data_IF_713102756217
#
_entry.id   IF_713102756217
#
_cell.length_a   1.000
_cell.length_b   1.000
_cell.length_c   1.000
_cell.angle_alpha   90.00
_cell.angle_beta   90.00
_cell.angle_gamma   90.00
#
_symmetry.space_group_name_H-M   'P 1'
#
loop_
_entity.id
_entity.type
_entity.pdbx_description
1 polymer ?
#
# COMPACT_ATOMS: atom_id res chain seq x y z
N UNK A 1 -27.57 -23.18 2.41
CA UNK A 1 -28.22 -21.83 3.50
C UNK A 1 -26.78 -21.61 4.11
N UNK A 2 -26.18 -20.53 3.18
CA UNK A 2 -26.24 -19.24 3.19
C UNK A 2 -27.17 -18.85 4.56
N UNK A 3 -26.05 -18.50 5.63
CA UNK A 3 -26.07 -16.51 5.52
C UNK A 3 -24.51 -16.37 6.50
N UNK A 4 -24.05 -16.70 6.46
CA UNK A 4 -22.25 -16.29 7.26
C UNK A 4 -21.28 -16.04 6.02
N UNK A 5 -21.75 -15.75 5.07
CA UNK A 5 -20.65 -15.16 3.99
C UNK A 5 -21.86 -13.34 3.70
N UNK A 6 -22.37 -13.37 4.69
CA UNK A 6 -23.16 -12.02 4.92
C UNK A 6 -22.86 -11.17 6.01
N UNK A 7 -21.34 -10.82 6.23
CA UNK A 7 -21.33 -9.34 6.94
C UNK A 7 -19.72 -9.27 5.77
N UNK A 8 -19.32 -8.73 5.12
CA UNK A 8 -18.37 -8.27 4.73
C UNK A 8 -18.44 -6.76 5.12
N UNK A 9 -17.92 -6.28 6.44
CA UNK A 9 -18.18 -5.31 7.25
C UNK A 9 -16.91 -4.43 6.69
N UNK A 10 -17.68 -3.50 5.92
CA UNK A 10 -16.59 -2.64 5.13
C UNK A 10 -16.39 -1.47 6.65
N UNK A 11 -15.18 -1.85 6.87
CA UNK A 11 -14.41 -1.69 7.88
C UNK A 11 -13.39 -0.60 7.72
N UNK A 12 -13.89 1.05 7.54
CA UNK A 12 -12.87 2.06 7.42
C UNK A 12 -11.96 2.01 8.87
N UNK A 13 -10.71 1.81 8.09
CA UNK A 13 -9.66 1.66 8.99
C UNK A 13 -9.21 2.59 9.64
N UNK A 14 -9.28 3.44 10.49
CA UNK A 14 -8.46 4.60 10.99
C UNK A 14 -6.91 4.25 11.39
N UNK A 15 -6.62 4.52 10.91
CA UNK A 15 -5.12 4.68 11.77
C UNK A 15 -4.42 5.94 12.96
N UNK A 16 -4.21 5.30 13.75
CA UNK A 16 -4.35 6.83 15.00
C UNK A 16 -3.09 7.37 14.60
N UNK A 17 -3.31 8.96 14.10
CA UNK A 17 -1.88 9.66 13.85
C UNK A 17 -1.33 9.38 12.57
N UNK A 18 -2.42 8.95 11.59
CA UNK A 18 -1.54 9.09 10.23
C UNK A 18 -1.93 10.25 9.88
N UNK A 19 -1.03 11.13 9.35
CA UNK A 19 -1.00 12.30 8.20
C UNK A 19 -2.14 11.68 6.94
N UNK A 20 -1.93 10.77 6.38
CA UNK A 20 -2.50 10.29 4.85
C UNK A 20 -3.87 10.04 5.33
N UNK A 21 -5.00 10.07 4.36
CA UNK A 21 -6.24 9.50 3.98
C UNK A 21 -6.26 8.18 4.77
N UNK A 22 -7.54 8.21 5.38
CA UNK A 22 -7.93 6.36 5.74
C UNK A 22 -8.47 6.07 4.59
N UNK A 23 -8.04 5.03 3.91
CA UNK A 23 -8.41 3.60 2.81
C UNK A 23 -9.61 3.55 3.53
N UNK A 24 -10.58 2.74 3.12
CA UNK A 24 -12.06 2.35 3.19
C UNK A 24 -11.82 0.99 2.83
N UNK A 25 -11.42 -0.15 3.50
CA UNK A 25 -11.39 -1.40 2.95
C UNK A 25 -12.40 -2.73 3.47
N UNK A 26 -12.09 -3.82 3.01
CA UNK A 26 -12.96 -4.76 3.25
C UNK A 26 -11.74 -6.00 3.22
N UNK A 27 -11.60 -6.82 4.11
CA UNK A 27 -10.91 -7.91 4.15
C UNK A 27 -11.91 -9.27 3.82
N UNK A 28 -11.15 -9.88 2.66
CA UNK A 28 -11.87 -11.21 1.78
C UNK A 28 -11.61 -12.55 2.80
N UNK A 29 -12.60 -12.65 3.17
CA UNK A 29 -11.96 -13.97 4.11
C UNK A 29 -11.51 -15.45 2.97
N UNK A 30 -12.42 -15.53 1.93
CA UNK A 30 -12.40 -16.37 1.15
C UNK A 30 -11.16 -16.59 0.64
N UNK A 31 -10.79 -15.27 -0.38
CA UNK A 31 -8.86 -14.44 -1.24
C UNK A 31 -8.08 -14.34 -0.37
N UNK A 32 -7.96 -13.97 1.32
CA UNK A 32 -7.24 -13.65 2.18
C UNK A 32 -6.70 -12.76 1.77
N UNK A 33 -7.14 -11.56 1.08
CA UNK A 33 -6.48 -10.14 0.78
C UNK A 33 -7.64 -9.49 1.07
N UNK A 34 -7.08 -8.19 0.87
CA UNK A 34 -7.73 -7.03 0.88
C UNK A 34 -8.66 -6.16 0.13
N UNK A 35 -9.56 -5.74 -0.02
CA UNK A 35 -9.65 -5.09 -1.30
C UNK A 35 -10.20 -3.34 -0.76
N UNK A 36 -9.85 -2.70 -1.52
CA UNK A 36 -10.09 -1.47 -1.65
C UNK A 36 -11.27 -0.79 -2.04
N UNK A 37 -12.52 -0.65 -1.28
CA UNK A 37 -14.09 -0.16 -1.31
C UNK A 37 -14.19 1.05 -2.11
N UNK A 38 -13.47 2.12 -1.70
CA UNK A 38 -13.50 3.61 -2.48
C UNK A 38 -12.39 3.66 -2.91
N UNK A 39 -12.17 4.86 -3.99
CA UNK A 39 -10.80 5.22 -4.35
C UNK A 39 -10.52 5.97 -3.75
N UNK A 40 -8.69 5.28 -3.46
CA UNK A 40 -7.79 5.96 -2.62
C UNK A 40 -7.30 6.99 -2.94
N UNK A 41 -6.82 8.26 -2.89
CA UNK A 41 -6.57 9.16 -3.30
C UNK A 41 -5.25 9.46 -2.46
N UNK A 42 -3.77 9.90 -3.02
CA UNK A 42 -2.82 10.61 -2.03
C UNK A 42 -2.61 12.06 -2.90
N UNK A 43 -2.76 13.13 -2.30
CA UNK A 43 -2.31 14.33 -2.64
C UNK A 43 -1.23 14.58 -3.18
N UNK A 44 -1.44 15.69 -3.61
CA UNK A 44 0.56 16.31 -4.74
C UNK A 44 1.15 16.28 -3.55
N UNK A 45 2.26 15.32 -3.37
CA UNK A 45 3.66 15.68 -2.58
C UNK A 45 3.36 15.09 -1.51
N UNK A 46 2.45 13.94 -1.15
CA UNK A 46 2.02 13.16 -0.27
C UNK A 46 3.00 11.43 -0.89
N UNK A 47 3.06 11.22 -1.97
CA UNK A 47 3.85 10.38 -2.74
C UNK A 47 5.55 10.30 -2.65
N UNK A 48 6.06 11.26 -2.76
CA UNK A 48 7.61 11.81 -2.47
C UNK A 48 7.75 12.84 -2.27
N UNK A 49 8.76 13.46 -1.53
CA UNK A 49 9.19 14.79 -1.28
C UNK A 49 9.72 15.43 -2.17
N UNK A 50 10.30 14.82 -2.94
CA UNK A 50 11.41 15.15 -4.18
C UNK A 50 10.32 15.29 -4.96
N UNK A 51 9.05 14.89 -5.45
CA UNK A 51 7.82 15.34 -6.45
C UNK A 51 6.76 15.71 -5.77
N UNK A 52 6.47 17.24 -5.43
CA UNK A 52 5.39 17.64 -5.00
C UNK A 52 4.26 17.70 -5.56
N UNK A 53 4.56 17.67 -6.77
CA UNK A 53 3.16 17.89 -7.80
C UNK A 53 2.63 16.52 -7.99
N UNK A 54 3.38 15.45 -7.92
CA UNK A 54 2.97 14.22 -7.77
C UNK A 54 1.76 13.15 -7.37
N UNK A 55 0.29 13.34 -7.38
CA UNK A 55 -0.76 12.89 -6.66
C UNK A 55 -0.73 11.52 -7.44
N UNK A 56 -1.84 10.72 -6.18
CA UNK A 56 -1.67 9.16 -7.05
C UNK A 56 -3.21 8.57 -6.64
N UNK A 57 -3.58 8.40 -7.63
CA UNK A 57 -5.00 7.91 -7.04
C UNK A 57 -5.33 5.95 -7.66
N UNK A 58 -5.72 5.56 -6.66
CA UNK A 58 -5.66 4.04 -6.96
C UNK A 58 -7.19 3.15 -6.87
N UNK A 59 -8.05 3.17 -8.20
CA UNK A 59 -9.45 3.09 -8.39
C UNK A 59 -9.82 1.81 -7.17
N UNK A 60 -11.18 1.78 -7.08
CA UNK A 60 -11.90 1.20 -6.26
C UNK A 60 -11.36 -0.41 -6.44
N UNK A 61 -12.14 -0.96 -6.12
CA UNK A 61 -11.89 -2.43 -5.94
C UNK A 61 -10.30 -3.06 -6.22
N UNK A 62 -9.51 -2.48 -6.22
CA UNK A 62 -8.26 -2.61 -6.32
C UNK A 62 -7.98 -4.17 -4.63
N UNK A 63 -7.15 -5.00 -5.33
CA UNK A 63 -7.10 -5.93 -4.38
C UNK A 63 -5.52 -6.15 -3.79
N UNK A 64 -5.42 -6.19 -3.17
CA UNK A 64 -4.26 -6.18 -2.18
C UNK A 64 -3.80 -7.09 -0.96
N UNK A 65 -2.87 -7.58 -1.33
CA UNK A 65 -2.26 -8.38 -0.61
C UNK A 65 -1.06 -7.93 0.35
N UNK A 66 -0.63 -7.97 1.45
CA UNK A 66 -0.16 -7.77 2.48
C UNK A 66 1.88 -7.97 2.09
N UNK A 67 1.80 -9.23 1.43
CA UNK A 67 2.41 -10.36 0.78
C UNK A 67 3.05 -9.70 -0.38
N UNK A 68 3.48 -8.49 -0.37
CA UNK A 68 4.76 -8.14 -1.12
C UNK A 68 6.19 -8.34 -0.20
N UNK A 69 5.52 -8.29 1.31
CA UNK A 69 6.67 -8.61 2.39
C UNK A 69 6.64 -9.53 2.84
N UNK A 70 7.67 -10.42 2.80
CA UNK A 70 8.13 -11.80 3.20
C UNK A 70 7.35 -12.19 4.59
N UNK A 71 6.71 -13.37 4.36
CA UNK A 71 5.87 -13.95 5.26
C UNK A 71 7.09 -14.27 6.79
N UNK A 72 8.29 -14.59 6.19
CA UNK A 72 9.06 -14.29 7.72
C UNK A 72 9.51 -13.24 8.23
N UNK A 73 8.88 -11.91 7.31
CA UNK A 73 9.17 -10.92 8.13
C UNK A 73 8.22 -10.25 8.74
N UNK A 74 6.73 -10.95 8.46
CA UNK A 74 5.11 -10.76 9.15
C UNK A 74 5.81 -10.70 10.73
N UNK A 75 6.48 -11.26 11.35
CA UNK A 75 6.57 -11.65 12.75
C UNK A 75 6.88 -9.95 13.58
N UNK A 76 8.46 -9.39 12.84
CA UNK A 76 9.04 -8.21 13.22
C UNK A 76 7.86 -7.17 12.49
N UNK A 77 7.21 -7.54 12.02
CA UNK A 77 6.49 -5.95 10.91
C UNK A 77 5.46 -5.90 11.50
N UNK A 78 4.67 -6.71 11.85
CA UNK A 78 3.13 -6.96 12.27
C UNK A 78 2.49 -6.27 11.28
N UNK A 79 1.88 -6.29 10.19
CA UNK A 79 1.43 -5.63 9.08
C UNK A 79 0.24 -4.50 9.15
N UNK A 80 -0.64 -5.09 9.95
CA UNK A 80 -1.77 -4.37 10.48
C UNK A 80 -1.58 -3.41 11.23
N UNK A 81 -0.69 -3.24 11.78
CA UNK A 81 -0.20 -2.31 13.14
C UNK A 81 1.19 -1.28 12.54
N UNK A 82 1.72 -1.70 11.25
CA UNK A 82 2.28 -0.65 10.95
C UNK A 82 1.83 0.54 9.81
N UNK A 83 0.87 -0.20 8.79
CA UNK A 83 0.37 1.06 7.96
C UNK A 83 -0.29 0.12 6.95
N UNK A 84 -1.32 1.11 6.36
CA UNK A 84 -2.55 0.68 5.06
C UNK A 84 -2.12 1.24 4.20
N UNK A 85 -1.99 2.23 4.30
CA UNK A 85 -2.01 3.21 3.10
C UNK A 85 -0.46 2.80 2.16
N UNK A 86 0.42 2.53 2.95
CA UNK A 86 1.91 2.37 2.19
C UNK A 86 1.60 1.08 1.85
N UNK A 87 1.73 -0.10 2.06
CA UNK A 87 1.30 -1.61 1.35
C UNK A 87 0.51 -1.61 0.30
N UNK A 88 -0.89 -1.03 0.54
CA UNK A 88 -1.73 -0.12 -0.51
C UNK A 88 -0.63 0.16 -2.01
N UNK A 89 -0.51 1.26 -1.49
CA UNK A 89 0.30 1.74 -2.78
C UNK A 89 1.58 1.06 -3.49
N UNK A 90 2.65 0.15 -2.33
CA UNK A 90 3.53 -0.42 -3.02
C UNK A 90 3.04 -1.67 -3.76
N UNK A 91 1.98 -2.22 -3.67
CA UNK A 91 1.30 -3.20 -4.29
C UNK A 91 0.84 -2.90 -5.35
N UNK A 92 -0.11 -1.86 -5.61
CA UNK A 92 -0.17 -1.21 -6.49
C UNK A 92 0.88 -0.61 -7.50
N UNK A 93 1.74 -0.23 -7.12
CA UNK A 93 2.97 0.24 -8.04
C UNK A 93 3.59 -1.28 -8.71
N UNK A 94 4.01 -1.78 -7.29
CA UNK A 94 4.49 -3.36 -8.04
C UNK A 94 3.84 -4.13 -8.71
N UNK A 95 2.38 -4.15 -9.12
CA UNK A 95 1.03 -5.16 -9.82
C UNK A 95 1.52 -4.68 -11.20
N UNK A 96 1.21 -3.59 -11.41
CA UNK A 96 2.12 -2.74 -12.47
C UNK A 96 3.39 -2.45 -13.03
N UNK A 97 4.25 -3.24 -12.51
CA UNK A 97 5.60 -3.15 -12.50
C UNK A 97 6.15 -1.52 -12.98
N UNK A 98 5.72 -0.48 -11.64
CA UNK A 98 6.38 0.77 -11.78
C UNK A 98 5.33 1.52 -12.97
N UNK A 99 4.70 1.11 -13.91
CA UNK A 99 3.39 1.73 -14.82
C UNK A 99 2.38 1.81 -14.37
N UNK A 100 2.03 2.80 -13.61
CA UNK A 100 0.17 2.26 -13.18
C UNK A 100 -0.60 3.02 -14.51
N UNK A 101 -1.50 2.88 -14.39
CA UNK A 101 -2.46 3.07 -15.55
C UNK A 101 -2.72 5.02 -15.78
N UNK A 102 -2.93 5.53 -16.81
CA UNK A 102 -2.71 6.64 -16.98
C UNK A 102 -3.15 7.67 -15.79
N UNK A 103 -4.79 6.95 -15.40
CA UNK A 103 -5.52 8.03 -14.60
C UNK A 103 -5.06 8.09 -13.09
N UNK A 104 -4.29 6.91 -13.21
CA UNK A 104 -3.86 6.37 -11.60
C UNK A 104 -2.58 7.71 -11.15
N UNK A 105 -1.95 8.49 -11.68
CA UNK A 105 -0.83 9.32 -11.40
C UNK A 105 -0.57 10.11 -12.22
N UNK A 106 -0.72 11.64 -11.65
CA UNK A 106 -1.03 12.99 -12.54
C UNK A 106 0.28 13.85 -11.60
N UNK A 107 1.37 14.34 -12.16
CA UNK A 107 1.12 13.81 -14.00
C UNK A 107 1.46 12.39 -14.25
N UNK A 108 1.35 12.31 -15.41
CA UNK A 108 2.06 10.68 -15.78
C UNK A 108 3.25 10.22 -15.79
N UNK A 109 3.98 9.37 -14.85
CA UNK A 109 5.49 8.57 -14.90
C UNK A 109 4.97 7.36 -14.19
N UNK A 110 6.72 6.88 -14.64
CA UNK A 110 6.93 5.35 -14.42
C UNK A 110 7.66 5.78 -13.43
N UNK A 111 7.52 4.49 -12.47
CA UNK A 111 8.63 4.04 -10.98
C UNK A 111 9.67 3.35 -11.55
N UNK A 112 10.68 3.30 -11.25
CA UNK A 112 11.64 2.19 -10.67
C UNK A 112 11.04 1.60 -9.68
N UNK A 113 11.49 0.50 -9.49
CA UNK A 113 11.74 -0.85 -8.00
C UNK A 113 12.01 0.32 -6.88
N UNK A 114 12.85 0.63 -7.02
CA UNK A 114 13.99 1.53 -6.24
C UNK A 114 12.81 2.56 -5.51
N UNK A 115 12.39 3.54 -6.49
CA UNK A 115 11.55 4.21 -6.17
C UNK A 115 10.09 4.24 -5.31
N UNK A 116 9.80 2.72 -6.03
CA UNK A 116 8.27 2.46 -5.16
C UNK A 116 8.75 1.84 -4.01
N UNK A 117 9.81 1.16 -3.60
CA UNK A 117 10.30 0.89 -2.24
C UNK A 117 10.91 2.39 -1.63
N UNK A 118 11.54 3.55 -2.14
CA UNK A 118 10.88 4.45 -1.48
C UNK A 118 9.95 5.31 -0.97
N UNK A 119 8.83 5.37 -1.71
CA UNK A 119 7.42 6.02 -1.74
C UNK A 119 6.81 4.90 -0.83
N UNK A 120 6.96 3.58 -0.30
CA UNK A 120 6.48 2.57 0.20
C UNK A 120 7.07 2.89 1.63
N UNK A 121 8.65 3.51 1.75
CA UNK A 121 9.40 3.87 2.97
C UNK A 121 8.66 5.42 3.38
N UNK A 122 8.60 6.10 2.38
CA UNK A 122 7.77 7.83 2.74
C UNK A 122 7.10 7.71 3.41
N UNK A 123 5.32 6.73 3.13
CA UNK A 123 4.03 6.56 3.40
C UNK A 123 4.22 5.96 4.42
N UNK A 124 5.24 4.72 5.01
CA UNK A 124 5.17 4.44 6.09
C UNK A 124 5.56 5.87 7.23
N UNK A 125 6.03 6.73 6.90
CA UNK A 125 6.63 7.69 8.10
C UNK A 125 5.67 8.79 7.98
N UNK A 126 4.45 9.06 6.75
CA UNK A 126 3.36 9.77 7.21
C UNK A 126 2.32 9.31 8.07
N UNK A 127 2.30 7.64 7.81
CA UNK A 127 1.92 6.69 9.16
C UNK A 127 2.24 6.22 10.53
N UNK A 128 3.54 7.46 10.71
CA UNK A 128 4.19 7.82 12.09
C UNK A 128 4.68 6.51 12.38
N UNK A 129 5.37 5.32 11.44
CA UNK A 129 6.19 4.12 12.25
C UNK A 129 7.31 4.57 12.99
N UNK A 130 7.86 3.99 13.36
CA UNK A 130 8.86 3.66 14.13
C UNK A 130 9.78 3.41 13.34
N UNK A 131 10.80 4.17 13.24
CA UNK A 131 11.80 4.60 12.28
C UNK A 131 12.60 3.34 11.64
N UNK A 132 13.06 2.39 13.24
CA UNK A 132 13.85 0.74 13.18
C UNK A 132 12.54 -0.07 12.61
N UNK A 133 11.29 0.12 12.40
CA UNK A 133 10.51 -0.60 11.76
C UNK A 133 10.29 -0.20 10.44
N UNK A 134 9.98 0.64 10.27
CA UNK A 134 10.41 1.66 8.76
C UNK A 134 11.47 1.16 7.89
N UNK A 135 11.98 1.31 8.59
CA UNK A 135 13.82 1.11 7.94
C UNK A 135 13.95 -0.57 7.67
N UNK A 136 13.48 -1.93 8.20
CA UNK A 136 13.65 -3.14 8.46
C UNK A 136 12.51 -3.20 6.98
N UNK A 137 11.42 -2.99 7.20
CA UNK A 137 10.59 -2.93 6.31
C UNK A 137 10.79 -2.54 5.07
N UNK A 138 11.51 -1.65 4.58
CA UNK A 138 12.46 -1.26 3.39
C UNK A 138 13.49 -2.27 3.11
N UNK A 139 14.24 -2.43 4.12
CA UNK A 139 15.06 -3.40 3.65
C UNK A 139 15.42 -4.72 3.51
N UNK A 140 13.88 -5.35 4.20
CA UNK A 140 13.13 -6.47 3.71
C UNK A 140 12.52 -6.32 1.95
N UNK A 141 12.10 -5.53 1.44
CA UNK A 141 11.83 -5.07 0.40
C UNK A 141 12.60 -5.25 -0.96
N UNK A 142 13.92 -4.06 0.05
CA UNK A 142 15.00 -3.99 -1.06
C UNK A 142 15.35 -5.23 -1.68
N UNK A 143 15.73 -6.19 -0.71
CA UNK A 143 16.14 -7.49 -0.97
C UNK A 143 15.61 -8.75 -1.07
N UNK A 144 14.42 -9.10 -0.78
CA UNK A 144 13.31 -10.04 -1.04
C UNK A 144 12.53 -9.75 -2.37
N UNK A 145 12.01 -8.76 -2.48
CA UNK A 145 10.87 -7.93 -3.26
C UNK A 145 10.66 -8.01 -5.03
N UNK A 146 12.21 -8.13 -5.03
CA UNK A 146 12.57 -8.66 -6.70
C UNK A 146 11.49 -9.49 -7.56
N UNK A 147 11.20 -10.25 -6.45
CA UNK A 147 10.29 -11.66 -6.69
C UNK A 147 9.38 -11.22 -7.42
N UNK A 148 8.73 -10.57 -6.27
CA UNK A 148 7.07 -10.09 -6.93
C UNK A 148 7.12 -8.54 -7.83
N UNK A 149 8.04 -8.12 -8.50
CA UNK A 149 8.11 -7.27 -9.34
C UNK A 149 7.88 -7.51 -10.80
N UNK A 150 6.92 -6.97 -11.27
CA UNK A 150 6.09 -7.69 -12.68
C UNK A 150 7.10 -6.48 -13.72
N UNK A 151 8.27 -7.53 -14.35
CA UNK A 151 8.64 -6.50 -15.43
C UNK A 151 8.11 -6.76 -16.55
#
# INVERSE_FOLDING_TARGET
MKPFLETLKKTLVKIPASDLPSPVITYLVAEKCWRLEGPYELPAGAVLPRDPQTALKIPAGFKFDLASIPRPLWWLIAPFELSIAAPLVHDFLYRSGGNPPQDSVTPPRSYTRKETDQIFKHLMKGERVKPWRMNSAYLAVRWFGGKAWKD
#
